data_IF_389529064359
#
_entry.id   IF_389529064359
#
_cell.length_a   1.000
_cell.length_b   1.000
_cell.length_c   1.000
_cell.angle_alpha   90.00
_cell.angle_beta   90.00
_cell.angle_gamma   90.00
#
_symmetry.space_group_name_H-M   'P 1'
#
loop_
_entity.id
_entity.type
_entity.pdbx_description
1 polymer ?
#
# COMPACT_ATOMS: atom_id res chain seq x y z
N UNK A 1 -48.01 53.41 -62.62
CA UNK A 1 -48.55 54.79 -62.12
C UNK A 1 -47.95 54.76 -60.83
N UNK A 2 -47.55 55.69 -60.47
CA UNK A 2 -47.85 56.65 -59.78
C UNK A 2 -48.32 56.44 -58.72
N UNK A 3 -48.05 56.99 -57.30
CA UNK A 3 -48.05 57.87 -56.64
C UNK A 3 -46.97 57.94 -55.46
N UNK A 4 -46.32 59.36 -55.14
CA UNK A 4 -45.68 59.83 -54.63
C UNK A 4 -46.70 60.47 -53.22
N UNK A 5 -45.58 60.36 -51.69
CA UNK A 5 -46.10 61.86 -51.33
C UNK A 5 -44.90 61.25 -49.52
N UNK A 6 -44.41 62.44 -49.93
CA UNK A 6 -43.50 62.76 -48.98
C UNK A 6 -43.65 63.54 -47.76
N UNK A 7 -43.93 62.88 -46.65
CA UNK A 7 -44.10 64.14 -45.02
C UNK A 7 -42.18 63.75 -44.45
N UNK A 8 -41.49 64.60 -44.63
CA UNK A 8 -40.72 65.26 -43.46
C UNK A 8 -41.55 65.54 -42.33
N UNK A 9 -41.24 65.32 -40.92
CA UNK A 9 -40.99 65.89 -40.05
C UNK A 9 -39.97 65.83 -39.06
N UNK A 10 -39.07 66.88 -39.32
CA UNK A 10 -37.61 67.13 -38.44
C UNK A 10 -38.56 67.46 -37.01
N UNK A 11 -38.18 66.73 -35.74
CA UNK A 11 -37.79 67.26 -34.53
C UNK A 11 -36.77 66.69 -34.32
N UNK A 12 -36.07 67.38 -33.76
CA UNK A 12 -35.23 68.11 -33.10
C UNK A 12 -34.18 67.28 -32.09
N UNK A 13 -33.18 67.57 -31.69
CA UNK A 13 -31.99 67.45 -30.89
C UNK A 13 -31.90 67.59 -29.47
N UNK A 14 -32.32 66.41 -28.40
CA UNK A 14 -31.36 66.57 -27.43
C UNK A 14 -30.51 65.80 -27.27
N UNK A 15 -28.97 66.28 -26.81
CA UNK A 15 -28.06 65.31 -26.79
C UNK A 15 -28.01 65.40 -25.14
N UNK A 16 -28.16 64.26 -24.56
CA UNK A 16 -28.34 63.92 -23.08
C UNK A 16 -27.06 63.10 -22.83
N UNK A 17 -26.37 63.90 -22.13
CA UNK A 17 -25.26 63.61 -21.90
C UNK A 17 -24.79 62.81 -21.05
N UNK A 18 -24.84 61.52 -20.86
CA UNK A 18 -24.49 60.39 -19.84
C UNK A 18 -23.20 60.52 -19.28
N UNK A 19 -22.80 60.76 -18.84
CA UNK A 19 -21.38 60.78 -17.55
C UNK A 19 -21.37 59.51 -16.74
N UNK A 20 -20.65 58.16 -17.60
CA UNK A 20 -20.36 56.93 -17.92
C UNK A 20 -18.77 57.26 -16.72
N UNK A 21 -19.53 56.90 -15.25
CA UNK A 21 -18.04 56.73 -14.46
C UNK A 21 -17.86 55.25 -14.33
N UNK A 22 -16.62 55.52 -15.25
CA UNK A 22 -16.13 53.68 -15.44
C UNK A 22 -15.14 53.89 -13.71
N UNK A 23 -15.84 53.04 -12.89
CA UNK A 23 -15.64 52.45 -11.58
C UNK A 23 -14.56 51.04 -12.55
N UNK A 24 -13.41 51.69 -12.22
CA UNK A 24 -12.14 50.41 -12.44
C UNK A 24 -11.93 49.55 -11.28
N UNK A 25 -13.03 48.75 -11.03
CA UNK A 25 -12.66 47.24 -10.03
C UNK A 25 -11.53 46.61 -10.33
N UNK A 26 -10.47 47.18 -9.91
CA UNK A 26 -9.30 46.39 -9.20
C UNK A 26 -9.13 45.34 -8.68
N UNK A 27 -9.59 43.81 -9.18
CA UNK A 27 -9.48 42.82 -8.25
C UNK A 27 -8.05 42.53 -8.55
N UNK A 28 -7.46 42.60 -7.54
CA UNK A 28 -6.40 42.46 -6.95
C UNK A 28 -6.47 40.60 -7.18
N UNK A 29 -5.59 40.22 -8.08
CA UNK A 29 -5.45 38.78 -7.95
C UNK A 29 -4.92 38.01 -7.07
N UNK A 30 -5.01 38.11 -5.66
CA UNK A 30 -4.11 37.34 -4.99
C UNK A 30 -4.31 35.68 -5.67
N UNK A 31 -2.77 35.62 -6.71
CA UNK A 31 -2.53 34.37 -7.07
C UNK A 31 -2.21 33.26 -5.44
N UNK A 32 -3.27 32.07 -5.58
CA UNK A 32 -3.05 31.65 -4.98
C UNK A 32 -2.25 30.36 -5.61
N UNK A 33 -0.81 30.27 -5.23
CA UNK A 33 -0.07 29.94 -6.21
C UNK A 33 -0.58 27.99 -5.30
N UNK A 34 -0.94 27.37 -5.81
CA UNK A 34 -1.20 25.64 -5.77
C UNK A 34 0.09 25.41 -6.35
N UNK A 35 0.54 25.23 -5.06
CA UNK A 35 2.02 24.36 -4.78
C UNK A 35 1.39 22.92 -5.22
N UNK A 36 1.73 22.87 -6.82
CA UNK A 36 1.77 21.10 -7.36
C UNK A 36 2.37 20.58 -6.36
N UNK A 37 1.70 20.04 -5.27
CA UNK A 37 2.58 19.20 -4.36
C UNK A 37 3.37 17.70 -5.08
N UNK A 38 4.34 17.79 -5.35
CA UNK A 38 5.14 16.77 -5.73
C UNK A 38 4.70 15.52 -4.68
N UNK A 39 3.51 14.96 -5.12
CA UNK A 39 3.08 14.04 -4.29
C UNK A 39 3.77 12.76 -4.79
N UNK A 40 5.64 12.74 -4.23
CA UNK A 40 6.50 12.35 -4.40
C UNK A 40 5.68 10.44 -3.77
N UNK A 41 5.77 9.75 -5.16
CA UNK A 41 5.54 8.49 -4.72
C UNK A 41 5.68 7.91 -3.31
N UNK A 42 4.60 7.22 -2.57
CA UNK A 42 5.05 7.17 -1.16
C UNK A 42 5.24 6.03 -1.17
N UNK A 43 6.21 5.23 -1.00
CA UNK A 43 6.58 3.56 -0.95
C UNK A 43 5.92 3.11 0.39
N UNK A 44 5.53 1.61 -0.05
CA UNK A 44 4.64 1.23 1.01
C UNK A 44 5.35 1.31 2.36
N UNK A 45 4.38 1.30 3.70
CA UNK A 45 4.83 1.20 4.80
C UNK A 45 4.51 -0.35 5.28
N UNK A 46 6.16 -0.82 5.98
CA UNK A 46 5.65 -1.30 7.12
C UNK A 46 5.89 -1.19 8.03
N UNK A 47 5.34 -2.22 8.93
CA UNK A 47 5.46 -1.92 10.18
C UNK A 47 5.47 -3.11 11.38
N UNK A 48 4.93 -3.19 12.87
CA UNK A 48 5.29 -4.13 13.37
C UNK A 48 3.89 -3.90 14.01
N UNK A 49 3.51 -5.26 14.77
CA UNK A 49 2.23 -5.31 15.34
C UNK A 49 2.22 -7.07 16.16
N UNK A 50 1.81 -7.12 17.58
CA UNK A 50 1.15 -8.38 18.08
C UNK A 50 0.00 -8.58 17.69
N UNK A 51 0.38 -10.10 17.77
CA UNK A 51 -1.03 -11.36 17.37
C UNK A 51 -0.81 -12.55 18.36
N UNK A 52 -0.93 -13.60 18.10
CA UNK A 52 -1.10 -14.67 18.59
C UNK A 52 0.34 -15.16 18.21
N UNK A 53 0.63 -15.06 17.18
CA UNK A 53 2.19 -15.79 16.86
C UNK A 53 3.40 -14.89 17.20
N UNK A 54 3.00 -13.86 18.77
CA UNK A 54 4.23 -13.16 18.90
C UNK A 54 3.69 -11.49 18.16
N UNK A 55 5.08 -10.87 18.37
CA UNK A 55 5.06 -9.44 17.09
C UNK A 55 5.72 -9.81 16.00
N UNK A 56 5.18 -9.32 14.72
CA UNK A 56 4.69 -9.70 13.39
C UNK A 56 4.99 -8.60 12.71
N UNK A 57 5.60 -8.62 11.29
CA UNK A 57 5.75 -7.11 10.05
C UNK A 57 4.30 -7.73 9.75
N UNK A 58 3.85 -6.30 9.27
CA UNK A 58 2.66 -5.89 8.96
C UNK A 58 2.56 -4.55 7.96
N UNK A 59 1.31 -4.35 7.30
CA UNK A 59 1.63 -3.09 6.26
C UNK A 59 0.99 -2.14 6.94
N UNK A 60 0.66 -0.81 6.44
CA UNK A 60 0.18 0.20 6.76
C UNK A 60 -1.00 0.08 7.35
N UNK A 61 -1.79 -0.58 6.87
CA UNK A 61 -3.51 -1.13 7.41
C UNK A 61 -3.31 -2.13 8.59
N UNK A 62 -2.40 -2.63 8.95
CA UNK A 62 -2.17 -3.91 9.86
C UNK A 62 -2.04 -5.30 9.54
N UNK A 63 -2.14 -5.40 8.24
CA UNK A 63 -2.43 -6.92 7.55
C UNK A 63 -0.96 -7.65 7.78
N UNK A 64 -1.20 -8.59 7.89
CA UNK A 64 0.29 -9.89 8.01
C UNK A 64 0.94 -9.42 6.68
N UNK A 65 2.08 -9.48 6.86
CA UNK A 65 2.77 -9.88 5.35
C UNK A 65 3.62 -11.20 5.80
N UNK A 66 3.62 -11.95 4.74
CA UNK A 66 4.04 -13.64 4.94
C UNK A 66 5.23 -13.61 3.73
N UNK A 67 6.23 -14.17 4.18
CA UNK A 67 7.39 -14.48 3.00
C UNK A 67 6.61 -15.77 2.62
N UNK A 68 7.54 -16.29 1.29
CA UNK A 68 7.45 -17.40 0.74
C UNK A 68 8.70 -18.08 0.59
N UNK A 69 8.62 -19.24 1.52
CA UNK A 69 10.39 -20.35 1.00
C UNK A 69 10.85 -20.51 -0.18
N UNK A 70 10.12 -20.78 -1.48
CA UNK A 70 10.35 -21.03 -2.34
C UNK A 70 10.94 -19.85 -3.18
N UNK A 71 10.67 -18.18 -2.45
CA UNK A 71 11.31 -17.07 -3.07
C UNK A 71 12.95 -17.12 -3.08
N UNK A 72 13.93 -16.98 -3.83
CA UNK A 72 15.38 -16.35 -3.73
C UNK A 72 15.30 -14.92 -2.64
N UNK A 73 16.31 -14.90 -2.42
CA UNK A 73 16.82 -13.46 -1.55
C UNK A 73 16.21 -12.58 -3.11
N UNK A 74 15.50 -11.38 -3.01
CA UNK A 74 15.63 -10.11 -3.70
C UNK A 74 14.90 -10.65 -5.26
N UNK A 75 14.30 -11.96 -5.08
CA UNK A 75 13.53 -12.34 -6.06
C UNK A 75 12.15 -13.14 -5.92
N UNK A 76 11.09 -12.71 -6.43
CA UNK A 76 9.79 -13.18 -6.11
C UNK A 76 10.02 -14.47 -7.24
N UNK A 77 9.30 -15.69 -6.85
CA UNK A 77 8.71 -16.86 -7.60
C UNK A 77 7.51 -17.06 -8.02
N UNK A 78 6.76 -15.73 -7.03
CA UNK A 78 5.36 -15.95 -6.65
C UNK A 78 4.84 -15.08 -7.89
N UNK A 79 3.89 -15.84 -9.07
CA UNK A 79 3.19 -15.36 -10.15
C UNK A 79 1.76 -15.81 -10.78
N UNK A 80 1.12 -15.69 -11.09
CA UNK A 80 -0.21 -15.75 -11.96
C UNK A 80 -1.15 -16.08 -10.72
N UNK A 81 -1.45 -17.39 -10.61
CA UNK A 81 -2.54 -17.59 -9.50
C UNK A 81 -2.21 -17.49 -8.22
N UNK A 82 -0.77 -17.65 -8.00
CA UNK A 82 0.13 -17.52 -6.87
C UNK A 82 -0.10 -16.14 -6.21
N UNK A 83 0.35 -14.95 -7.34
CA UNK A 83 -0.09 -13.49 -7.28
C UNK A 83 -1.71 -13.26 -6.47
N UNK A 84 -2.23 -14.31 -7.28
CA UNK A 84 -3.59 -13.54 -6.55
C UNK A 84 -4.11 -14.12 -5.83
N UNK A 85 -3.40 -15.16 -4.90
CA UNK A 85 -3.83 -15.99 -3.50
C UNK A 85 -3.14 -15.08 -2.67
N UNK A 86 -1.62 -14.92 -3.19
CA UNK A 86 -0.61 -14.39 -2.33
C UNK A 86 -0.56 -12.35 -3.09
N UNK A 87 -1.44 -11.92 -2.51
CA UNK A 87 -0.92 -10.39 -3.55
C UNK A 87 0.24 -9.75 -3.00
N UNK A 88 1.15 -9.82 -3.87
CA UNK A 88 2.53 -8.36 -3.22
C UNK A 88 2.46 -7.49 -2.91
N UNK A 89 3.31 -6.81 -1.71
CA UNK A 89 3.37 -5.43 -1.60
C UNK A 89 4.02 -5.16 -2.39
N UNK A 90 3.44 -4.44 -3.20
CA UNK A 90 3.47 -3.57 -4.51
C UNK A 90 3.97 -2.62 -4.37
N UNK A 91 4.93 -1.68 -4.38
CA UNK A 91 5.59 -0.46 -4.04
C UNK A 91 6.08 0.53 -5.42
N UNK A 92 5.45 1.94 -5.34
CA UNK A 92 6.17 2.97 -6.08
C UNK A 92 7.47 3.53 -5.80
N UNK A 93 8.06 3.29 -4.32
CA UNK A 93 9.19 3.55 -4.23
C UNK A 93 9.78 2.89 -2.92
N UNK A 94 11.47 2.97 -2.58
CA UNK A 94 11.92 2.33 -1.34
C UNK A 94 10.45 2.59 -0.26
N UNK A 95 10.23 1.28 0.24
CA UNK A 95 9.67 1.16 1.37
C UNK A 95 10.15 1.93 2.49
N UNK A 96 9.08 2.52 3.57
CA UNK A 96 9.17 3.03 4.83
C UNK A 96 9.41 2.16 5.95
N UNK A 97 9.60 2.64 6.85
CA UNK A 97 9.79 1.82 8.17
C UNK A 97 8.60 2.55 8.88
N UNK A 98 8.08 1.88 9.25
CA UNK A 98 6.83 2.49 10.71
C UNK A 98 7.14 1.64 11.86
N UNK A 99 6.40 2.00 12.67
CA UNK A 99 6.31 1.75 14.30
C UNK A 99 7.02 -0.14 14.51
N UNK A 100 7.66 -0.24 15.15
CA UNK A 100 9.04 -1.43 15.35
C UNK A 100 9.64 -1.64 14.11
N UNK A 101 9.17 -1.64 12.44
CA UNK A 101 10.11 -2.36 11.65
C UNK A 101 12.03 -1.59 11.40
N UNK A 102 12.37 -2.38 10.87
CA UNK A 102 13.46 -1.57 10.74
C UNK A 102 14.03 -1.40 9.30
N UNK A 103 14.58 0.04 9.35
CA UNK A 103 14.65 0.57 7.91
C UNK A 103 16.07 -0.62 7.52
N UNK A 104 16.60 -0.27 7.89
CA UNK A 104 17.95 -1.55 7.34
C UNK A 104 17.70 -2.62 6.55
N UNK A 105 16.76 -2.95 6.81
CA UNK A 105 15.74 -4.27 6.38
C UNK A 105 14.75 -3.89 5.24
N UNK A 106 14.35 -3.32 4.91
CA UNK A 106 13.55 -2.52 3.47
C UNK A 106 14.51 -2.37 2.26
N UNK A 107 13.70 -3.16 1.15
CA UNK A 107 14.28 -2.78 0.13
C UNK A 107 13.37 -3.06 -0.91
N UNK A 108 13.80 -3.51 -1.93
CA UNK A 108 12.95 -3.49 -3.01
C UNK A 108 13.30 -4.73 -4.04
N UNK A 109 12.26 -5.61 -4.83
CA UNK A 109 12.86 -6.26 -6.14
C UNK A 109 12.00 -5.81 -7.30
N UNK A 110 12.41 -6.08 -8.41
CA UNK A 110 11.54 -5.82 -9.68
C UNK A 110 11.34 -7.54 -10.28
N UNK A 111 9.59 -7.29 -10.33
CA UNK A 111 8.93 -8.31 -10.55
C UNK A 111 9.36 -8.69 -12.06
N UNK A 112 8.92 -10.58 -12.54
CA UNK A 112 8.13 -10.19 -13.83
C UNK A 112 7.42 -9.82 -14.69
N UNK A 113 6.57 -9.02 -13.92
CA UNK A 113 5.38 -8.07 -14.13
C UNK A 113 5.67 -7.13 -14.68
N UNK A 114 6.63 -6.29 -14.15
CA UNK A 114 7.67 -5.34 -13.99
C UNK A 114 7.26 -4.29 -12.52
N UNK A 115 6.78 -4.39 -11.88
CA UNK A 115 5.92 -3.86 -10.75
C UNK A 115 7.36 -4.02 -10.10
N UNK A 116 7.71 -2.98 -8.94
CA UNK A 116 8.30 -3.24 -7.45
C UNK A 116 7.69 -3.59 -6.29
N UNK A 117 8.45 -4.57 -5.95
CA UNK A 117 7.55 -5.60 -4.86
C UNK A 117 8.84 -5.21 -3.51
N UNK A 118 8.13 -4.55 -2.47
CA UNK A 118 8.89 -4.33 -1.20
C UNK A 118 9.56 -5.73 -0.58
N UNK A 119 10.43 -5.96 -0.42
CA UNK A 119 11.73 -6.65 0.20
C UNK A 119 11.40 -6.32 2.22
N UNK A 120 11.89 -7.48 2.78
CA UNK A 120 12.33 -7.51 4.26
C UNK A 120 13.22 -8.28 4.41
N UNK A 121 14.47 -8.09 5.46
CA UNK A 121 15.17 -8.83 4.95
C UNK A 121 15.78 -9.45 3.60
N UNK A 122 15.62 -8.67 2.82
CA UNK A 122 15.82 -9.51 1.18
C UNK A 122 14.49 -10.48 1.16
N UNK A 123 13.48 -10.51 1.43
CA UNK A 123 12.33 -11.44 1.55
C UNK A 123 11.17 -10.83 1.17
N UNK A 124 10.82 -10.65 -0.43
CA UNK A 124 9.49 -10.20 -0.63
C UNK A 124 8.45 -10.84 -0.48
N UNK A 125 8.00 -9.22 -0.02
CA UNK A 125 6.63 -9.32 1.08
C UNK A 125 5.06 -9.80 0.28
N UNK A 126 4.32 -10.37 0.66
CA UNK A 126 3.02 -10.82 0.44
C UNK A 126 2.38 -10.46 1.44
N UNK A 127 0.80 -10.50 1.23
CA UNK A 127 -0.15 -10.77 1.89
C UNK A 127 -1.05 -11.58 2.03
N UNK A 128 -2.04 -11.95 2.56
CA UNK A 128 -2.98 -13.35 2.20
C UNK A 128 -4.04 -12.83 1.76
N UNK A 129 -4.82 -13.66 1.12
CA UNK A 129 -6.57 -13.05 0.49
C UNK A 129 -7.20 -13.29 1.56
N UNK A 130 -7.15 -14.32 2.21
CA UNK A 130 -7.95 -14.83 3.18
C UNK A 130 -8.02 -14.45 4.66
N UNK A 131 -7.05 -13.23 4.76
CA UNK A 131 -6.70 -12.11 5.57
C UNK A 131 -7.70 -10.88 5.48
N UNK A 132 -8.45 -10.72 6.14
CA UNK A 132 -9.71 -9.51 5.64
C UNK A 132 -9.58 -8.66 6.57
N UNK A 133 -8.86 -9.08 7.86
CA UNK A 133 -8.80 -7.85 8.96
C UNK A 133 -7.37 -8.02 9.38
N UNK A 134 -6.90 -6.75 9.84
CA UNK A 134 -5.89 -6.54 10.61
C UNK A 134 -5.64 -7.12 11.79
N UNK A 135 -3.99 -7.88 11.44
CA UNK A 135 -3.90 -8.93 12.82
C UNK A 135 -4.51 -10.56 12.43
N UNK A 136 -4.79 -10.81 11.83
CA UNK A 136 -5.12 -12.09 10.89
C UNK A 136 -3.90 -12.83 10.27
N UNK A 137 -3.78 -14.01 10.91
CA UNK A 137 -2.48 -14.78 10.76
C UNK A 137 -2.93 -15.92 9.60
N UNK A 138 -4.05 -16.52 9.35
CA UNK A 138 -4.62 -17.37 8.49
C UNK A 138 -3.66 -18.03 7.82
N UNK A 139 -2.67 -17.54 6.64
CA UNK A 139 -1.63 -17.39 5.85
C UNK A 139 -0.58 -18.35 6.80
N UNK A 140 -0.01 -18.62 7.64
CA UNK A 140 0.68 -19.40 8.35
C UNK A 140 0.50 -20.36 8.71
N UNK A 141 2.28 -20.81 8.10
CA UNK A 141 2.49 -22.61 8.20
C UNK A 141 1.92 -23.11 6.80
N UNK A 142 0.77 -22.60 5.97
CA UNK A 142 0.25 -23.01 4.60
C UNK A 142 1.53 -22.99 3.36
N UNK A 143 0.87 -24.79 2.92
CA UNK A 143 1.95 -25.24 2.30
C UNK A 143 1.26 -24.85 0.79
N UNK A 144 1.41 -24.18 0.06
CA UNK A 144 0.61 -24.07 -1.31
C UNK A 144 2.11 -23.40 -2.51
N UNK A 145 1.60 -23.70 -3.68
CA UNK A 145 2.60 -23.01 -4.90
C UNK A 145 3.83 -23.47 -4.83
N UNK A 146 3.87 -24.87 -3.88
CA UNK A 146 5.27 -25.50 -4.23
C UNK A 146 6.32 -25.13 -2.98
N UNK A 147 5.60 -24.33 -2.13
CA UNK A 147 6.38 -23.87 -0.54
C UNK A 147 5.46 -23.60 0.49
N UNK A 148 6.29 -23.17 1.39
CA UNK A 148 6.07 -22.80 2.53
C UNK A 148 5.51 -21.59 2.74
N UNK A 149 4.78 -20.99 3.73
CA UNK A 149 4.45 -19.27 3.49
C UNK A 149 4.49 -19.17 5.04
N UNK A 150 5.31 -17.81 5.47
CA UNK A 150 5.36 -18.00 6.94
C UNK A 150 5.40 -16.78 7.31
N UNK A 151 4.53 -15.97 8.01
CA UNK A 151 4.47 -14.57 8.85
C UNK A 151 6.41 -14.32 9.09
N UNK A 152 6.41 -13.07 8.81
CA UNK A 152 7.53 -11.81 8.62
C UNK A 152 8.06 -11.48 10.23
N UNK A 153 9.00 -12.04 11.25
CA UNK A 153 9.33 -11.33 12.77
C UNK A 153 10.13 -10.14 12.34
N UNK A 154 10.33 -9.50 13.37
CA UNK A 154 10.87 -7.87 13.22
C UNK A 154 12.19 -8.11 12.54
N UNK A 155 12.93 -9.35 12.98
CA UNK A 155 14.33 -9.79 12.29
C UNK A 155 13.91 -9.73 11.25
N UNK A 156 13.09 -9.74 10.22
CA UNK A 156 13.10 -10.40 8.79
C UNK A 156 13.49 -12.30 8.45
N UNK A 157 13.11 -13.07 9.84
CA UNK A 157 13.16 -14.23 9.24
C UNK A 157 11.52 -14.49 9.72
N UNK A 158 11.20 -15.90 9.23
CA UNK A 158 9.87 -16.75 9.30
C UNK A 158 9.97 -16.59 11.03
N UNK A 159 8.64 -16.56 11.73
CA UNK A 159 8.18 -16.50 12.17
C UNK A 159 7.79 -18.20 13.13
N UNK A 160 8.70 -18.24 13.89
CA UNK A 160 8.26 -19.69 14.34
C UNK A 160 7.09 -19.55 15.66
N UNK A 161 6.06 -20.72 15.46
CA UNK A 161 5.43 -20.55 16.76
C UNK A 161 6.07 -21.10 17.93
N UNK A 162 5.32 -20.23 18.72
CA UNK A 162 6.08 -20.23 20.31
C UNK A 162 5.48 -21.22 20.64
N UNK A 163 7.02 -22.62 20.95
CA UNK A 163 6.27 -23.91 21.69
C UNK A 163 5.50 -23.30 22.94
N UNK A 164 4.36 -23.76 23.16
CA UNK A 164 3.50 -24.06 24.36
C UNK A 164 4.19 -24.20 25.32
N UNK A 165 4.31 -23.51 26.81
CA UNK A 165 5.13 -24.32 27.61
C UNK A 165 3.41 -24.79 28.51
N UNK A 166 3.66 -25.96 28.03
CA UNK A 166 2.89 -27.24 28.34
C UNK A 166 2.33 -28.10 27.58
N UNK A 167 3.41 -29.39 27.36
CA UNK A 167 3.23 -30.17 26.63
C UNK A 167 4.55 -31.46 26.44
N UNK A 168 4.24 -32.05 27.86
CA UNK A 168 5.56 -32.84 27.87
C UNK A 168 5.43 -33.90 28.22
N UNK A 169 5.13 -34.42 26.34
CA UNK A 169 5.04 -36.00 26.12
C UNK A 169 6.57 -36.11 27.05
N UNK A 170 6.74 -36.94 28.27
CA UNK A 170 7.20 -37.88 28.65
C UNK A 170 6.87 -39.44 28.12
N UNK A 171 7.97 -39.58 26.97
CA UNK A 171 7.78 -40.60 26.49
C UNK A 171 8.61 -41.68 26.99
N UNK A 172 8.67 -42.27 28.58
CA UNK A 172 9.27 -43.15 29.30
C UNK A 172 9.63 -44.44 28.48
N UNK A 173 10.88 -44.50 28.00
CA UNK A 173 10.50 -46.03 27.61
C UNK A 173 11.65 -46.45 28.67
N UNK A 174 10.99 -47.47 29.34
CA UNK A 174 11.15 -48.47 30.06
C UNK A 174 11.70 -49.48 29.41
N UNK A 175 13.06 -49.49 29.32
CA UNK A 175 13.56 -50.83 28.79
C UNK A 175 13.97 -52.05 29.74
N UNK A 176 13.09 -52.83 29.96
CA UNK A 176 12.93 -53.68 30.76
C UNK A 176 14.42 -54.65 30.64
N UNK A 177 15.16 -55.34 31.40
CA UNK A 177 15.81 -56.06 31.36
C UNK A 177 15.77 -56.99 31.08
N UNK A 178 16.17 -58.18 30.00
CA UNK A 178 15.46 -59.56 29.82
C UNK A 178 16.97 -60.29 30.68
N UNK A 179 16.49 -60.78 31.67
CA UNK A 179 17.31 -62.16 32.77
C UNK A 179 16.44 -63.30 32.45
N UNK A 180 17.79 -64.22 32.08
CA UNK A 180 17.26 -65.55 32.07
C UNK A 180 17.62 -66.30 30.61
#
# INVERSE_FOLDING_TARGET
>A
MLRRDPRRRRLARTATLVAAAVVIVSIASTGAAFALGNSASAGAVVKTRKTSLGTIVVDAHGRTLYMFMKDKRNKSACSGACATNWPPLVTSAKPRAGAGAKSSLLGTTKRLDGHLQATYNGHPLYRFLLDGKAGQTKGEGISAFGGMWYAVSPSGTKVMPSASPGGGYGGGYGGGPLGG
#
